data_IF_717840129970
#
_entry.id   IF_717840129970
#
_cell.length_a   1.000
_cell.length_b   1.000
_cell.length_c   1.000
_cell.angle_alpha   90.00
_cell.angle_beta   90.00
_cell.angle_gamma   90.00
#
_symmetry.space_group_name_H-M   'P 1'
#
loop_
_entity.id
_entity.type
_entity.pdbx_description
1 polymer ?
#
# COMPACT_ATOMS: atom_id res chain seq x y z
N UNK A 1 -37.23 -5.56 24.16
CA UNK A 1 -36.34 -5.96 22.75
C UNK A 1 -35.20 -6.45 22.94
N UNK A 2 -35.20 -7.69 22.66
CA UNK A 2 -34.07 -8.76 22.61
C UNK A 2 -32.85 -8.05 21.81
N UNK A 3 -31.73 -7.56 22.48
CA UNK A 3 -30.20 -7.68 21.86
C UNK A 3 -30.25 -8.80 21.01
N UNK A 4 -29.98 -8.57 19.53
CA UNK A 4 -29.89 -9.23 18.43
C UNK A 4 -28.72 -9.60 18.99
N UNK A 5 -28.17 -10.89 18.99
CA UNK A 5 -27.10 -11.62 18.87
C UNK A 5 -25.58 -10.95 18.04
N UNK A 6 -24.83 -10.23 18.76
CA UNK A 6 -23.49 -9.74 17.58
C UNK A 6 -22.74 -11.44 16.33
N UNK A 7 -22.78 -10.51 15.46
CA UNK A 7 -22.38 -11.77 14.46
C UNK A 7 -21.18 -11.59 14.78
N UNK A 8 -20.26 -13.03 14.76
CA UNK A 8 -19.01 -13.25 14.66
C UNK A 8 -18.70 -13.40 13.39
N UNK A 9 -17.64 -12.27 13.18
CA UNK A 9 -16.92 -12.81 11.37
C UNK A 9 -15.51 -13.23 12.22
N UNK A 10 -15.46 -14.70 11.35
CA UNK A 10 -14.14 -15.36 11.31
C UNK A 10 -12.86 -14.97 10.17
N UNK A 11 -13.17 -14.05 9.71
CA UNK A 11 -12.04 -12.98 8.71
C UNK A 11 -11.53 -12.14 9.75
N UNK A 12 -13.07 -11.69 10.50
CA UNK A 12 -12.51 -10.21 11.62
C UNK A 12 -12.89 -10.43 12.52
N UNK A 13 -11.90 -11.52 13.30
CA UNK A 13 -12.22 -12.17 14.35
C UNK A 13 -12.68 -10.71 15.41
N UNK A 14 -11.46 -10.07 15.56
CA UNK A 14 -11.61 -8.86 16.49
C UNK A 14 -11.91 -7.39 15.89
N UNK A 15 -12.25 -7.26 14.37
CA UNK A 15 -13.44 -6.27 14.02
C UNK A 15 -12.03 -5.40 13.74
N UNK A 16 -11.42 -5.51 13.05
CA UNK A 16 -10.01 -4.54 12.85
C UNK A 16 -10.87 -3.87 11.85
N UNK A 17 -11.62 -4.00 10.88
CA UNK A 17 -12.27 -2.71 9.80
C UNK A 17 -12.70 -1.79 10.88
N UNK A 18 -13.73 -2.12 11.96
CA UNK A 18 -14.46 -1.17 12.79
C UNK A 18 -13.23 -0.59 13.34
N UNK A 19 -12.28 -0.50 13.67
CA UNK A 19 -10.76 0.53 14.01
C UNK A 19 -10.73 1.14 13.57
N UNK A 20 -10.99 0.99 11.94
CA UNK A 20 -9.99 2.11 10.93
C UNK A 20 -11.16 3.04 10.78
N UNK A 21 -9.87 4.33 10.68
CA UNK A 21 -10.83 5.18 9.83
C UNK A 21 -11.58 4.96 8.21
N UNK A 22 -12.27 5.96 8.09
CA UNK A 22 -12.99 5.76 6.92
C UNK A 22 -12.01 6.05 5.84
N UNK A 23 -10.89 7.03 5.77
CA UNK A 23 -9.67 6.97 4.93
C UNK A 23 -8.79 5.81 4.83
N UNK A 24 -8.57 5.40 6.05
CA UNK A 24 -8.04 3.76 5.97
C UNK A 24 -8.15 3.22 5.23
N UNK A 25 -9.39 2.90 5.44
CA UNK A 25 -10.67 1.98 4.83
C UNK A 25 -9.97 1.82 2.75
N UNK A 26 -10.45 3.24 3.11
CA UNK A 26 -10.77 3.87 1.45
C UNK A 26 -9.54 3.38 0.87
N UNK A 27 -8.49 3.46 1.43
CA UNK A 27 -6.93 3.26 0.96
C UNK A 27 -6.69 2.21 1.02
N UNK A 28 -7.04 0.75 2.06
CA UNK A 28 -6.73 -0.29 1.59
C UNK A 28 -7.49 -1.14 0.31
N UNK A 29 -8.80 -0.54 0.85
CA UNK A 29 -9.88 -0.90 -1.13
C UNK A 29 -9.36 -0.54 -2.20
N UNK A 30 -8.44 0.82 -1.82
CA UNK A 30 -8.22 1.28 -3.64
C UNK A 30 -7.01 -0.14 -3.89
N UNK A 31 -5.91 -0.19 -2.75
CA UNK A 31 -4.97 -0.91 -2.84
C UNK A 31 -5.69 -2.07 -3.11
N UNK A 32 -6.52 -2.63 -2.67
CA UNK A 32 -6.68 -4.26 -2.96
C UNK A 32 -7.49 -4.35 -4.16
N UNK A 33 -8.06 -3.29 -4.63
CA UNK A 33 -8.77 -3.12 -6.00
C UNK A 33 -7.40 -3.33 -7.46
N UNK A 34 -6.60 -2.56 -6.82
CA UNK A 34 -5.71 -2.20 -7.68
C UNK A 34 -4.84 -3.49 -8.01
N UNK A 35 -4.33 -4.65 -6.60
CA UNK A 35 -3.43 -5.67 -6.60
C UNK A 35 -4.11 -6.70 -6.94
N UNK A 36 -5.81 -7.21 -6.93
CA UNK A 36 -6.53 -8.34 -7.56
C UNK A 36 -6.99 -7.65 -9.01
N UNK A 37 -6.63 -6.36 -9.67
CA UNK A 37 -6.95 -6.48 -11.03
C UNK A 37 -5.81 -6.38 -12.34
N UNK A 38 -4.77 -5.84 -11.48
CA UNK A 38 -3.59 -5.25 -11.76
C UNK A 38 -2.61 -6.47 -12.02
N UNK A 39 -2.30 -6.57 -10.22
CA UNK A 39 -1.14 -7.79 -9.68
C UNK A 39 -0.92 -9.05 -9.87
N UNK A 40 -2.38 -9.94 -9.25
CA UNK A 40 -2.87 -10.89 -9.67
C UNK A 40 -2.78 -11.64 -11.13
N UNK A 41 -3.48 -11.14 -11.71
CA UNK A 41 -2.77 -11.84 -13.21
C UNK A 41 -1.37 -11.79 -13.89
N UNK A 42 -0.26 -11.49 -12.92
CA UNK A 42 1.25 -11.07 -13.88
C UNK A 42 1.30 -11.93 -12.96
N UNK A 43 1.20 -12.18 -11.76
CA UNK A 43 2.07 -12.70 -10.35
C UNK A 43 2.83 -14.22 -11.21
N UNK A 44 1.99 -15.08 -11.88
CA UNK A 44 2.11 -16.28 -11.67
C UNK A 44 3.51 -16.84 -13.21
N UNK A 45 3.34 -15.80 -14.04
CA UNK A 45 4.24 -15.84 -15.11
C UNK A 45 5.41 -15.08 -14.57
N UNK A 46 5.36 -13.93 -13.87
CA UNK A 46 6.46 -12.92 -13.55
C UNK A 46 7.65 -13.95 -12.36
N UNK A 47 6.46 -14.73 -11.61
CA UNK A 47 7.10 -15.28 -10.95
C UNK A 47 8.00 -16.83 -11.25
N UNK A 48 7.32 -16.90 -11.81
CA UNK A 48 8.23 -18.36 -12.86
C UNK A 48 8.94 -18.29 -14.02
N UNK A 49 9.23 -17.25 -14.51
CA UNK A 49 10.28 -16.43 -15.11
C UNK A 49 11.26 -15.59 -14.80
N UNK A 50 11.21 -15.27 -13.79
CA UNK A 50 11.95 -14.32 -12.86
C UNK A 50 12.02 -13.13 -13.74
N UNK A 51 10.93 -12.49 -13.94
CA UNK A 51 10.41 -10.97 -14.30
C UNK A 51 9.72 -9.89 -13.92
N UNK A 52 10.36 -8.98 -13.68
CA UNK A 52 8.79 -7.78 -13.09
C UNK A 52 8.93 -6.99 -14.45
N UNK A 53 7.48 -6.41 -14.43
CA UNK A 53 7.25 -5.65 -15.23
C UNK A 53 7.82 -4.00 -14.61
N UNK A 54 8.51 -3.38 -15.25
CA UNK A 54 8.55 -1.74 -14.68
C UNK A 54 7.03 -0.88 -14.70
N UNK A 55 6.35 -1.45 -15.29
CA UNK A 55 5.14 -0.07 -15.69
C UNK A 55 4.16 -0.61 -14.01
N UNK A 56 4.56 -1.60 -13.31
CA UNK A 56 4.22 -1.34 -11.56
C UNK A 56 4.47 -0.37 -10.77
N UNK A 57 5.62 0.17 -10.82
CA UNK A 57 6.25 1.45 -10.08
C UNK A 57 5.19 2.83 -10.59
N UNK A 58 5.16 2.61 -12.16
CA UNK A 58 4.22 3.58 -12.53
C UNK A 58 2.93 3.73 -12.10
N UNK A 59 2.29 2.48 -12.35
CA UNK A 59 0.95 2.37 -11.78
C UNK A 59 0.70 2.98 -10.10
N UNK A 60 1.19 2.67 -8.97
CA UNK A 60 1.13 2.13 -8.26
C UNK A 60 1.84 3.98 -7.49
N UNK A 61 2.36 4.28 -8.29
CA UNK A 61 3.27 5.71 -8.07
C UNK A 61 1.57 6.63 -8.27
N UNK A 62 0.86 6.73 -9.71
CA UNK A 62 -0.05 7.17 -10.20
C UNK A 62 -1.19 7.00 -9.19
N UNK A 63 -1.58 6.04 -8.36
CA UNK A 63 -2.32 5.80 -7.04
C UNK A 63 -1.97 6.16 -5.60
N UNK A 64 -0.74 6.73 -5.46
CA UNK A 64 -0.49 7.26 -4.50
C UNK A 64 0.07 6.40 -3.59
N UNK A 65 0.81 4.62 -3.87
CA UNK A 65 1.13 3.73 -3.46
C UNK A 65 2.52 3.76 -2.84
N UNK A 66 2.93 4.92 -3.48
CA UNK A 66 4.99 4.79 -3.23
C UNK A 66 4.93 6.25 -2.58
N UNK A 67 5.62 6.22 -0.99
CA UNK A 67 6.06 6.74 -0.41
C UNK A 67 4.71 7.73 0.38
N UNK A 68 4.01 6.75 0.73
CA UNK A 68 2.34 6.93 1.20
C UNK A 68 2.70 7.78 2.36
N UNK A 69 3.65 7.91 3.55
CA UNK A 69 3.58 8.96 4.12
C UNK A 69 4.64 10.24 3.93
N UNK A 70 5.27 10.28 2.75
CA UNK A 70 6.02 11.44 2.25
C UNK A 70 4.89 13.16 1.91
N UNK A 71 5.00 13.46 2.49
CA UNK A 71 4.31 14.98 2.38
C UNK A 71 4.01 15.00 0.78
N UNK A 72 2.63 16.07 0.93
CA UNK A 72 2.10 15.97 -0.82
C UNK A 72 2.67 17.33 -1.40
N UNK A 73 3.86 18.22 -0.53
CA UNK A 73 4.06 19.39 -0.98
C UNK A 73 5.53 18.43 -1.62
N UNK A 74 5.48 16.89 -1.69
CA UNK A 74 7.35 16.60 -2.51
C UNK A 74 6.31 15.24 -3.12
N UNK A 75 5.09 15.36 -3.72
CA UNK A 75 4.28 14.26 -4.35
C UNK A 75 3.99 13.31 -3.69
N UNK A 76 4.63 13.41 -2.46
CA UNK A 76 3.71 11.68 -1.61
C UNK A 76 2.12 12.24 -1.37
N UNK A 77 1.72 10.98 -0.51
CA UNK A 77 0.40 10.88 -0.37
C UNK A 77 -0.22 11.66 0.69
N UNK A 78 1.09 11.81 1.24
CA UNK A 78 0.51 12.75 3.04
C UNK A 78 0.09 11.91 4.39
N UNK A 79 -0.30 10.26 3.71
CA UNK A 79 -0.85 9.10 5.00
C UNK A 79 -0.40 8.66 6.23
N UNK A 80 -0.82 8.22 7.31
CA UNK A 80 -0.79 8.11 8.29
C UNK A 80 0.19 6.75 7.89
N UNK A 81 1.08 5.87 8.98
CA UNK A 81 1.52 4.44 8.62
C UNK A 81 0.67 3.54 8.86
N UNK A 82 -0.54 3.32 9.59
CA UNK A 82 -1.55 2.60 9.67
C UNK A 82 -1.89 2.45 8.05
N UNK A 83 -2.31 3.58 7.16
CA UNK A 83 -2.24 3.62 5.59
C UNK A 83 -1.02 2.80 4.93
N UNK A 84 0.13 2.71 5.18
CA UNK A 84 0.84 2.39 5.23
C UNK A 84 1.15 0.65 5.22
N UNK A 85 0.59 0.49 6.03
CA UNK A 85 0.90 -0.96 6.47
C UNK A 85 -0.55 -2.00 5.79
N UNK A 86 -1.70 -1.22 5.67
CA UNK A 86 -2.73 -1.55 4.71
C UNK A 86 -2.36 -1.95 3.60
N UNK A 87 -1.70 -0.51 2.83
CA UNK A 87 -1.35 -0.95 1.34
C UNK A 87 -0.02 -2.18 1.24
N UNK A 88 0.75 -2.09 2.12
CA UNK A 88 1.55 -3.21 2.28
C UNK A 88 0.84 -4.44 2.26
N UNK A 89 -0.14 -4.96 3.61
CA UNK A 89 -0.68 -5.53 3.59
C UNK A 89 -1.67 -6.38 2.45
N UNK A 90 -2.20 -5.48 1.61
CA UNK A 90 -2.76 -5.78 0.02
C UNK A 90 -1.91 -6.24 -1.05
N UNK A 91 -0.67 -5.15 -0.81
CA UNK A 91 0.12 -5.54 -2.03
C UNK A 91 0.91 -6.97 -1.78
N UNK A 92 1.44 -7.63 -0.35
CA UNK A 92 1.51 -8.83 -0.18
C UNK A 92 1.02 -9.97 0.08
N UNK A 93 -0.21 -9.73 0.25
CA UNK A 93 -1.69 -10.66 -0.45
C UNK A 93 -1.65 -11.19 -1.48
N UNK A 94 -0.87 -10.37 -2.97
CA UNK A 94 -0.39 -11.14 -4.13
C UNK A 94 1.05 -11.24 -4.15
N UNK A 95 1.93 -10.82 -3.40
CA UNK A 95 3.78 -11.59 -3.58
C UNK A 95 4.25 -10.47 -2.79
N UNK A 96 5.41 -10.96 -2.23
CA UNK A 96 6.16 -10.20 -1.16
C UNK A 96 7.50 -10.18 -2.04
N UNK A 97 7.41 -9.88 -3.26
CA UNK A 97 8.48 -9.38 -4.55
C UNK A 97 7.83 -8.12 -4.46
N UNK A 98 6.50 -8.09 -5.22
CA UNK A 98 5.85 -6.67 -5.04
C UNK A 98 6.07 -5.57 -4.14
N UNK A 99 5.51 -6.40 -2.70
CA UNK A 99 5.87 -5.13 -1.31
C UNK A 99 7.29 -5.13 -1.37
N UNK A 100 8.11 -5.66 -1.35
CA UNK A 100 9.13 -5.00 -1.43
C UNK A 100 10.00 -4.75 -2.32
N UNK A 101 9.47 -4.27 -3.72
CA UNK A 101 9.74 -3.50 -4.65
C UNK A 101 9.27 -2.23 -3.79
N UNK A 102 7.75 -1.97 -3.52
CA UNK A 102 7.33 -0.80 -2.73
C UNK A 102 7.66 -0.30 -1.36
N UNK A 103 8.19 -1.00 -0.48
CA UNK A 103 8.98 -0.71 0.22
C UNK A 103 10.27 -0.21 0.51
N UNK A 104 10.98 -0.81 -0.91
CA UNK A 104 12.76 -0.08 -1.30
C UNK A 104 12.31 1.22 -1.54
N UNK A 105 11.51 1.80 -2.53
CA UNK A 105 11.11 2.73 -3.01
C UNK A 105 10.52 4.09 -2.19
N UNK A 106 9.91 3.41 -0.99
CA UNK A 106 8.99 4.08 -0.35
C UNK A 106 10.25 4.64 1.42
N UNK A 107 10.12 3.09 1.71
CA UNK A 107 11.15 3.61 3.04
C UNK A 107 12.98 3.24 3.06
N UNK A 108 13.09 3.10 2.40
CA UNK A 108 14.45 3.00 1.91
C UNK A 108 15.22 4.19 0.69
N UNK A 109 14.08 4.77 -0.17
CA UNK A 109 14.68 5.78 -0.95
C UNK A 109 14.20 7.13 0.38
N UNK A 110 12.64 7.00 -0.60
CA UNK A 110 12.26 8.31 -0.29
C UNK A 110 12.18 8.90 1.26
N UNK A 111 11.76 7.81 1.68
CA UNK A 111 12.04 8.11 3.28
C UNK A 111 13.48 8.71 4.00
N UNK A 112 14.68 8.02 3.48
CA UNK A 112 16.00 9.12 4.03
C UNK A 112 16.17 9.95 2.88
N UNK A 113 15.85 10.28 2.05
CA UNK A 113 15.83 11.70 1.04
C UNK A 113 14.74 12.30 1.83
N UNK A 114 13.53 12.64 2.63
CA UNK A 114 12.73 13.26 2.97
C UNK A 114 13.08 13.38 3.58
N UNK A 115 13.92 13.00 5.01
CA UNK A 115 14.51 13.15 6.22
C UNK A 115 15.64 13.67 6.43
N UNK A 116 16.74 13.19 5.38
CA UNK A 116 18.20 13.68 5.55
C UNK A 116 18.72 14.68 4.62
N UNK A 117 17.70 14.80 3.59
CA UNK A 117 18.12 15.63 2.61
C UNK A 117 17.56 16.86 2.58
N UNK A 118 18.60 17.90 1.52
CA UNK A 118 18.41 19.07 1.72
C UNK A 118 17.00 19.62 0.90
N UNK A 119 16.71 21.02 0.54
CA UNK A 119 15.34 21.35 0.12
C UNK A 119 15.65 21.20 -1.41
N UNK A 120 16.97 21.30 -1.80
CA UNK A 120 16.78 20.77 -3.55
C UNK A 120 16.27 19.42 -3.83
N UNK A 121 17.66 18.67 -2.96
CA UNK A 121 17.09 17.50 -3.15
C UNK A 121 15.94 16.63 -2.98
N UNK A 122 15.27 17.17 -1.81
CA UNK A 122 13.61 16.54 -2.05
C UNK A 122 12.67 17.20 -3.18
N UNK A 123 12.98 18.15 -3.61
CA UNK A 123 11.92 19.34 -4.78
C UNK A 123 12.57 18.34 -5.87
N UNK A 124 13.70 17.34 -6.47
CA UNK A 124 14.06 17.27 -7.53
C UNK A 124 13.61 16.08 -8.11
#
# INVERSE_FOLDING_TARGET
MAAGKTAFDWADPFFLDGQLTETERLVRDAARAYCQEKLLPRVQEAFRHEKTDREIFNEMGELGLLGPTIPEEYGGAGMNYVCYGLIAREVERVDSGYRSMMSVQSSLVMVPINEFGNEATKKK
#
